data_IF_977600504520
#
_entry.id   IF_977600504520
#
_cell.length_a   1.000
_cell.length_b   1.000
_cell.length_c   1.000
_cell.angle_alpha   90.00
_cell.angle_beta   90.00
_cell.angle_gamma   90.00
#
_symmetry.space_group_name_H-M   'P 1'
#
loop_
_entity.id
_entity.type
_entity.pdbx_description
1 polymer ?
#
# COMPACT_ATOMS: atom_id res chain seq x y z
N UNK A 1 -8.38 -0.93 -13.50
CA UNK A 1 -6.89 -0.76 -12.71
C UNK A 1 -7.34 0.42 -11.67
N UNK A 2 -6.52 0.67 -10.39
CA UNK A 2 -6.53 1.60 -9.37
C UNK A 2 -5.45 1.94 -9.27
N UNK A 3 -5.30 3.16 -8.55
CA UNK A 3 -4.22 4.01 -8.27
C UNK A 3 -3.81 3.93 -6.89
N UNK A 4 -2.52 3.31 -6.43
CA UNK A 4 -2.41 2.48 -5.37
C UNK A 4 -0.74 3.47 -4.68
N UNK A 5 -1.02 3.37 -3.53
CA UNK A 5 -0.11 4.20 -2.53
C UNK A 5 0.47 3.21 -1.89
N UNK A 6 1.83 3.71 -0.82
CA UNK A 6 2.34 2.91 0.20
C UNK A 6 2.83 4.24 1.20
N UNK A 7 2.44 3.71 2.53
CA UNK A 7 3.02 4.53 3.77
C UNK A 7 4.49 4.49 3.55
N UNK A 8 4.92 6.04 3.19
CA UNK A 8 6.29 5.83 3.43
C UNK A 8 7.22 5.90 4.79
N UNK A 9 6.14 6.33 6.01
CA UNK A 9 6.39 5.51 7.89
C UNK A 9 5.97 4.64 7.86
N UNK A 10 6.73 3.61 8.83
CA UNK A 10 6.38 2.24 9.22
C UNK A 10 5.07 2.41 10.60
N UNK A 11 4.65 1.89 10.59
CA UNK A 11 3.43 1.86 11.62
C UNK A 11 4.20 1.50 13.51
N UNK A 12 3.52 0.92 14.69
CA UNK A 12 4.46 0.40 15.65
C UNK A 12 5.04 -1.10 15.07
N UNK A 13 4.48 -2.03 14.46
CA UNK A 13 4.79 -3.27 14.07
C UNK A 13 5.91 -2.91 13.02
N UNK A 14 6.54 -2.11 12.04
CA UNK A 14 7.62 -1.71 11.10
C UNK A 14 6.65 -2.23 10.22
N UNK A 15 5.06 -1.90 10.04
CA UNK A 15 4.45 -1.81 8.11
C UNK A 15 4.10 -1.14 7.91
N UNK A 16 4.76 -1.15 6.43
CA UNK A 16 4.23 0.17 5.39
C UNK A 16 2.74 -0.63 4.84
N UNK A 17 1.78 0.52 4.72
CA UNK A 17 0.34 -0.20 4.47
C UNK A 17 0.02 0.22 2.65
N UNK A 18 -0.52 -0.47 2.25
CA UNK A 18 -1.09 -0.27 0.69
C UNK A 18 -2.09 -0.02 0.95
N UNK A 19 -2.60 1.32 0.23
CA UNK A 19 -4.13 1.78 -0.04
C UNK A 19 -4.54 1.75 -1.16
N UNK A 20 -5.47 1.68 -1.73
CA UNK A 20 -6.68 2.60 -3.11
C UNK A 20 -6.46 3.92 -2.63
N UNK A 21 -6.61 4.59 -3.87
CA UNK A 21 -7.43 6.07 -4.17
C UNK A 21 -8.48 6.20 -3.56
N UNK A 22 -9.30 5.15 -3.31
CA UNK A 22 -10.61 5.45 -2.79
C UNK A 22 -10.94 4.99 -1.69
N UNK A 23 -9.66 4.61 -0.77
CA UNK A 23 -9.64 4.29 0.60
C UNK A 23 -10.43 4.96 1.75
N UNK A 24 -11.39 4.45 2.49
CA UNK A 24 -12.45 5.13 3.57
C UNK A 24 -11.26 6.00 4.75
N UNK A 25 -10.01 5.22 4.84
CA UNK A 25 -8.85 5.83 5.86
C UNK A 25 -7.77 6.25 5.73
N UNK A 26 -7.53 6.97 4.19
CA UNK A 26 -6.82 7.03 3.13
C UNK A 26 -5.74 8.02 4.40
N UNK A 27 -4.70 7.87 4.24
CA UNK A 27 -3.83 8.54 5.44
C UNK A 27 -3.30 9.60 5.10
N UNK A 28 -2.68 10.58 5.36
CA UNK A 28 -1.86 12.20 5.18
C UNK A 28 -1.08 11.94 4.12
N UNK A 29 -1.50 12.87 3.45
CA UNK A 29 -0.66 12.25 1.76
C UNK A 29 0.87 13.05 1.79
N UNK A 30 1.65 13.65 3.23
CA UNK A 30 2.58 14.05 3.30
C UNK A 30 3.66 12.31 3.40
N UNK A 31 2.87 11.47 3.75
CA UNK A 31 3.52 9.85 4.07
C UNK A 31 3.18 8.96 3.64
N UNK A 32 2.74 9.39 1.87
CA UNK A 32 2.48 8.21 1.32
C UNK A 32 3.48 8.36 -0.29
N UNK A 33 3.85 7.38 -0.97
CA UNK A 33 4.36 7.31 -2.01
C UNK A 33 3.41 6.57 -2.91
N UNK A 34 3.57 7.38 -3.97
CA UNK A 34 2.44 6.40 -5.15
C UNK A 34 3.39 5.62 -6.04
N UNK A 35 2.83 4.68 -5.70
CA UNK A 35 3.30 3.27 -6.47
C UNK A 35 2.77 3.15 -7.82
N UNK A 36 1.49 4.07 -8.35
CA UNK A 36 1.37 3.82 -9.68
C UNK A 36 -0.63 2.55 -9.40
N UNK A 37 -0.65 3.11 -10.91
CA UNK A 37 -2.00 2.30 -11.75
C UNK A 37 -1.52 0.78 -11.73
N UNK A 38 -2.77 -0.34 -10.93
CA UNK A 38 -2.22 -1.72 -11.23
C UNK A 38 -3.61 -2.35 -11.18
N UNK A 39 -3.86 -3.66 -11.90
CA UNK A 39 -5.13 -4.14 -11.56
C UNK A 39 -5.41 -4.87 -10.43
N UNK A 40 -4.48 -5.00 -8.82
CA UNK A 40 -4.63 -5.28 -8.53
C UNK A 40 -4.05 -5.21 -6.92
N UNK A 41 -3.98 -5.48 -5.73
CA UNK A 41 -3.24 -5.13 -4.99
C UNK A 41 -1.66 -6.00 -4.64
N UNK A 42 -1.97 -7.54 -5.07
CA UNK A 42 -0.92 -8.26 -5.72
C UNK A 42 0.50 -7.47 -6.78
N UNK A 43 -0.20 -7.14 -7.64
CA UNK A 43 0.63 -6.47 -8.46
C UNK A 43 1.31 -5.07 -7.87
N UNK A 44 0.61 -4.23 -6.61
CA UNK A 44 1.30 -2.92 -6.08
C UNK A 44 2.40 -3.21 -4.83
N UNK A 45 1.73 -4.85 -4.45
CA UNK A 45 2.62 -5.40 -3.19
C UNK A 45 4.42 -5.45 -4.18
N UNK A 46 4.25 -6.39 -5.55
CA UNK A 46 5.04 -6.79 -6.22
C UNK A 46 6.10 -5.57 -6.68
N UNK A 47 5.30 -4.05 -6.52
CA UNK A 47 6.70 -3.08 -7.12
C UNK A 47 6.52 -2.42 -5.78
N UNK A 48 5.80 -2.50 -4.73
CA UNK A 48 6.47 -1.61 -3.58
C UNK A 48 7.94 -2.92 -3.05
N UNK A 49 7.44 -3.65 -2.94
CA UNK A 49 8.24 -4.55 -2.33
C UNK A 49 10.05 -4.79 -3.23
N UNK A 50 9.55 -4.79 -4.85
CA UNK A 50 10.95 -4.69 -5.19
C UNK A 50 11.74 -2.91 -4.83
N UNK A 51 11.01 -2.20 -4.94
CA UNK A 51 11.30 -0.79 -4.59
C UNK A 51 12.15 -1.03 -3.22
N UNK A 52 11.22 -1.66 -2.16
CA UNK A 52 11.51 -1.23 -0.54
C UNK A 52 11.97 -2.84 -0.30
N UNK A 53 12.86 -3.30 -0.63
CA UNK A 53 13.25 -4.83 -0.37
C UNK A 53 13.04 -5.31 1.35
N UNK A 54 13.74 -4.25 1.89
CA UNK A 54 13.61 -4.19 3.63
C UNK A 54 12.30 -3.78 4.03
N UNK A 55 11.32 -3.36 3.34
CA UNK A 55 10.28 -3.00 4.01
C UNK A 55 9.12 -4.41 4.49
N UNK A 56 8.61 -4.03 5.72
CA UNK A 56 7.20 -5.16 5.40
C UNK A 56 6.50 -4.10 5.11
N UNK A 57 5.71 -5.23 4.31
CA UNK A 57 4.59 -4.02 3.31
C UNK A 57 3.38 -4.98 3.38
N UNK A 58 2.31 -4.10 4.11
CA UNK A 58 1.17 -4.89 4.16
C UNK A 58 -0.32 -4.35 3.22
N UNK A 59 -1.20 -5.12 3.11
CA UNK A 59 -2.83 -4.81 2.73
C UNK A 59 -3.18 -3.43 3.63
N UNK A 60 -3.99 -2.42 3.47
CA UNK A 60 -4.86 -2.31 4.11
C UNK A 60 -6.20 -2.88 4.21
N UNK A 61 -6.66 -3.23 5.66
CA UNK A 61 -7.93 -3.56 5.84
C UNK A 61 -9.10 -3.61 5.02
N UNK A 62 -9.64 -2.25 4.89
CA UNK A 62 -10.44 -1.37 4.81
C UNK A 62 -10.57 -1.58 3.01
N UNK A 63 -9.32 -1.19 2.26
CA UNK A 63 -9.48 -1.18 1.01
C UNK A 63 -8.50 -1.85 0.04
N UNK A 64 -8.02 -3.14 0.47
CA UNK A 64 -7.12 -3.81 0.20
C UNK A 64 -7.50 -5.30 0.62
N UNK A 65 -8.99 -5.51 0.97
CA UNK A 65 -9.29 -6.84 1.25
C UNK A 65 -9.73 -8.17 0.51
N UNK A 66 -9.56 -7.99 -0.47
CA UNK A 66 -9.08 -8.96 -1.72
C UNK A 66 -7.57 -9.58 -1.55
N UNK A 67 -6.97 -8.80 -1.06
CA UNK A 67 -5.55 -8.89 -0.59
C UNK A 67 -4.80 -9.48 0.50
N UNK A 68 -5.97 -10.07 1.70
CA UNK A 68 -5.75 -10.37 2.49
C UNK A 68 -6.21 -12.17 2.47
N UNK A 69 -5.79 -13.14 1.86
CA UNK A 69 -5.69 -14.39 1.33
C UNK A 69 -4.61 -15.13 1.82
#
# INVERSE_FOLDING_TARGET
MKHYYVTTHANENGEHTIHEDECSIFPEIDTLEDLGYFYGYNDAYRDAKRKHKKWRVVACSECCSDGIK
#
